data_IF_972455221497
#
_entry.id   IF_972455221497
#
_cell.length_a   1.000
_cell.length_b   1.000
_cell.length_c   1.000
_cell.angle_alpha   90.00
_cell.angle_beta   90.00
_cell.angle_gamma   90.00
#
_symmetry.space_group_name_H-M   'P 1'
#
loop_
_entity.id
_entity.type
_entity.pdbx_description
1 polymer ?
#
# COMPACT_ATOMS: atom_id res chain seq x y z
N UNK A 1 23.34 4.34 -18.12
CA UNK A 1 22.60 5.60 -16.50
C UNK A 1 20.79 5.53 -17.47
N UNK A 2 20.47 6.32 -18.11
CA UNK A 2 18.71 6.41 -18.21
C UNK A 2 18.16 4.99 -18.95
N UNK A 3 18.78 3.88 -19.54
CA UNK A 3 18.49 2.91 -20.17
C UNK A 3 18.24 1.96 -18.63
N UNK A 4 18.79 1.73 -17.64
CA UNK A 4 18.70 0.77 -16.56
C UNK A 4 17.62 1.32 -15.70
N UNK A 5 17.72 2.49 -15.77
CA UNK A 5 16.66 2.87 -14.72
C UNK A 5 15.20 2.94 -15.67
N UNK A 6 14.82 3.09 -16.24
CA UNK A 6 13.67 2.58 -16.87
C UNK A 6 13.30 1.11 -17.24
N UNK A 7 14.24 0.19 -16.97
CA UNK A 7 13.94 -1.62 -17.17
C UNK A 7 13.74 -1.82 -15.43
N UNK A 8 14.35 -0.91 -14.32
CA UNK A 8 13.64 -1.02 -12.96
C UNK A 8 12.56 -0.75 -12.55
N UNK A 9 11.86 0.40 -13.14
CA UNK A 9 11.00 0.77 -13.50
C UNK A 9 9.80 0.05 -13.90
N UNK A 10 9.76 -0.54 -14.81
CA UNK A 10 9.25 -1.42 -15.54
C UNK A 10 9.11 -2.90 -14.81
N UNK A 11 9.96 -3.41 -14.20
CA UNK A 11 10.32 -4.71 -13.59
C UNK A 11 9.41 -4.33 -12.18
N UNK A 12 9.62 -2.88 -11.52
CA UNK A 12 8.96 -2.80 -10.43
C UNK A 12 7.41 -2.83 -10.48
N UNK A 13 6.91 -2.22 -11.53
CA UNK A 13 5.45 -2.17 -11.93
C UNK A 13 4.91 -3.46 -12.25
N UNK A 14 5.68 -4.28 -12.87
CA UNK A 14 5.45 -5.80 -13.32
C UNK A 14 5.00 -7.15 -12.27
N UNK A 15 6.21 -6.34 -11.59
CA UNK A 15 5.75 -6.80 -9.65
C UNK A 15 4.67 -6.92 -9.02
N UNK A 16 4.46 -5.35 -9.28
CA UNK A 16 2.97 -4.33 -8.25
C UNK A 16 1.92 -5.29 -9.09
N UNK A 17 2.11 -5.32 -10.14
CA UNK A 17 0.35 -6.22 -10.95
C UNK A 17 0.48 -7.78 -10.33
N UNK A 18 1.92 -8.62 -10.54
CA UNK A 18 1.45 -10.10 -10.18
C UNK A 18 1.28 -9.95 -8.63
N UNK A 19 1.14 -9.10 -7.59
CA UNK A 19 0.97 -9.04 -6.09
C UNK A 19 -0.60 -8.59 -6.10
N UNK A 20 -0.74 -7.79 -6.76
CA UNK A 20 -2.07 -7.29 -6.73
C UNK A 20 -3.32 -8.62 -7.70
N UNK A 21 -2.67 -9.57 -8.34
CA UNK A 21 -3.51 -10.53 -8.81
C UNK A 21 -3.66 -12.10 -8.01
N UNK A 22 -2.79 -11.38 -7.14
CA UNK A 22 -2.42 -12.79 -5.98
C UNK A 22 -1.55 -13.67 -6.22
N UNK A 23 -0.54 -13.19 -6.65
CA UNK A 23 0.70 -13.69 -6.65
C UNK A 23 1.66 -13.69 -5.41
N UNK A 24 2.55 -14.07 -5.09
CA UNK A 24 3.70 -13.89 -3.96
C UNK A 24 4.63 -13.90 -4.46
N UNK A 25 5.84 -13.53 -3.67
CA UNK A 25 7.17 -12.53 -3.76
C UNK A 25 7.56 -13.71 -2.62
N UNK A 26 8.72 -14.79 -3.74
CA UNK A 26 9.50 -15.80 -2.62
C UNK A 26 11.06 -14.89 -2.44
N UNK A 27 11.09 -15.54 -1.19
CA UNK A 27 12.81 -15.47 -1.18
C UNK A 27 14.00 -15.87 -1.89
N UNK A 28 13.46 -16.85 -3.00
CA UNK A 28 14.53 -17.10 -4.07
C UNK A 28 14.78 -15.97 -5.30
N UNK A 29 15.81 -16.20 -5.98
CA UNK A 29 15.98 -15.07 -6.56
C UNK A 29 16.34 -15.30 -7.84
N UNK A 30 15.70 -14.99 -8.95
CA UNK A 30 15.84 -15.13 -10.46
C UNK A 30 17.63 -15.84 -10.58
N UNK A 31 17.85 -16.90 -11.54
CA UNK A 31 19.03 -17.47 -11.81
C UNK A 31 19.62 -16.93 -12.91
N UNK A 32 18.94 -16.30 -13.80
CA UNK A 32 19.62 -15.58 -14.80
C UNK A 32 20.56 -14.63 -14.14
N UNK A 33 22.02 -14.99 -15.27
CA UNK A 33 23.17 -14.28 -14.90
C UNK A 33 23.07 -12.55 -14.76
N UNK A 34 23.16 -12.36 -13.72
CA UNK A 34 23.12 -10.50 -13.94
C UNK A 34 21.43 -9.89 -13.77
N UNK A 35 20.93 -10.97 -13.31
CA UNK A 35 19.22 -10.73 -12.69
C UNK A 35 19.14 -11.13 -11.09
N UNK A 36 19.01 -9.93 -10.10
CA UNK A 36 18.73 -10.18 -9.00
C UNK A 36 17.31 -9.96 -8.46
N UNK A 37 16.82 -10.18 -9.37
CA UNK A 37 14.62 -9.80 -9.18
C UNK A 37 14.25 -10.93 -8.50
N UNK A 38 13.78 -10.75 -7.48
CA UNK A 38 13.14 -12.02 -6.87
C UNK A 38 11.71 -12.87 -7.19
N UNK A 39 11.88 -14.16 -7.58
CA UNK A 39 10.97 -14.82 -8.06
C UNK A 39 9.56 -14.23 -7.34
N UNK A 40 8.35 -14.70 -8.61
CA UNK A 40 7.09 -14.60 -8.28
C UNK A 40 6.49 -16.05 -8.10
N UNK A 41 5.73 -16.54 -7.17
CA UNK A 41 4.67 -17.72 -7.24
C UNK A 41 3.67 -17.37 -7.17
N UNK A 42 2.99 -18.52 -7.96
CA UNK A 42 1.29 -19.23 -7.90
C UNK A 42 1.18 -19.21 -6.13
N UNK A 43 -0.20 -18.94 -5.74
CA UNK A 43 -1.04 -19.41 -4.64
C UNK A 43 -0.52 -20.63 -4.35
N UNK A 44 -0.78 -21.43 -5.76
CA UNK A 44 -0.89 -22.82 -5.39
C UNK A 44 0.43 -23.53 -5.49
N UNK A 45 1.25 -22.66 -5.69
CA UNK A 45 3.03 -23.05 -6.00
C UNK A 45 3.21 -23.59 -7.07
N UNK A 46 2.30 -24.09 -8.26
CA UNK A 46 2.70 -24.60 -9.17
C UNK A 46 3.30 -23.97 -10.46
N UNK A 47 3.49 -22.22 -10.58
CA UNK A 47 4.14 -21.53 -11.15
C UNK A 47 4.92 -20.61 -10.65
N UNK A 48 6.05 -20.53 -11.41
CA UNK A 48 7.77 -19.56 -10.74
C UNK A 48 7.71 -18.63 -11.85
N UNK A 49 7.80 -17.51 -11.92
CA UNK A 49 8.44 -16.32 -12.70
C UNK A 49 9.07 -15.42 -11.93
N UNK A 50 9.89 -14.86 -12.94
CA UNK A 50 10.54 -13.79 -12.93
C UNK A 50 9.97 -12.32 -14.03
N UNK A 51 9.63 -11.38 -13.19
CA UNK A 51 9.19 -10.57 -13.79
C UNK A 51 9.60 -9.54 -14.95
N UNK A 52 11.22 -9.62 -15.05
CA UNK A 52 12.04 -8.98 -15.92
C UNK A 52 12.40 -10.29 -16.83
N UNK A 53 12.68 -11.19 -16.70
CA UNK A 53 13.45 -12.33 -17.88
C UNK A 53 12.37 -13.15 -18.37
N UNK A 54 11.02 -13.54 -17.14
CA UNK A 54 9.91 -14.32 -17.51
C UNK A 54 8.54 -14.04 -18.58
N UNK A 55 9.15 -12.50 -19.52
CA UNK A 55 8.21 -11.45 -19.95
C UNK A 55 7.49 -12.57 -21.75
N UNK A 56 7.13 -13.75 -21.27
CA UNK A 56 6.62 -14.58 -22.55
C UNK A 56 4.93 -13.86 -22.84
N UNK A 57 4.83 -13.44 -23.49
CA UNK A 57 3.22 -13.25 -23.62
C UNK A 57 2.21 -14.24 -24.07
N UNK A 58 1.90 -15.03 -22.58
CA UNK A 58 0.94 -15.77 -22.50
C UNK A 58 0.32 -15.17 -21.64
N UNK A 59 -0.42 -14.45 -22.48
CA UNK A 59 -1.77 -13.74 -22.14
C UNK A 59 -2.40 -14.71 -21.07
N UNK A 60 -2.82 -14.37 -19.81
CA UNK A 60 -3.73 -15.57 -19.49
C UNK A 60 -5.14 -14.68 -20.15
N UNK A 61 -5.55 -16.12 -20.94
CA UNK A 61 -6.68 -16.03 -21.74
C UNK A 61 -8.04 -16.58 -20.36
N UNK A 62 -8.61 -15.63 -19.72
CA UNK A 62 -9.53 -15.93 -19.14
C UNK A 62 -10.45 -14.75 -19.92
N UNK A 63 -11.01 -15.78 -21.16
CA UNK A 63 -12.40 -15.10 -21.74
C UNK A 63 -13.34 -15.82 -21.20
N UNK A 64 -13.55 -15.06 -20.15
CA UNK A 64 -15.17 -15.01 -20.03
C UNK A 64 -16.26 -13.87 -19.59
N UNK A 65 -16.78 -14.25 -20.42
CA UNK A 65 -17.83 -12.78 -20.96
C UNK A 65 -18.72 -12.19 -19.90
N UNK A 66 -19.06 -10.67 -19.26
CA UNK A 66 -19.69 -10.49 -19.19
C UNK A 66 -20.37 -8.93 -20.24
N UNK A 67 -21.11 -8.52 -20.82
CA UNK A 67 -21.36 -7.59 -21.85
C UNK A 67 -21.01 -6.41 -20.93
N UNK A 68 -19.94 -5.67 -21.83
CA UNK A 68 -19.93 -4.44 -21.46
C UNK A 68 -20.79 -3.39 -22.51
N UNK A 69 -22.31 -3.74 -21.20
CA UNK A 69 -23.27 -2.58 -21.93
C UNK A 69 -22.18 -1.06 -21.06
N UNK A 70 -21.92 -0.12 -21.88
CA UNK A 70 -21.55 1.28 -21.64
C UNK A 70 -22.04 1.49 -20.40
N UNK A 71 -21.66 1.89 -19.08
CA UNK A 71 -21.64 2.56 -17.97
C UNK A 71 -20.97 3.63 -18.85
N UNK A 72 -21.07 4.25 -19.75
CA UNK A 72 -20.62 6.08 -20.00
C UNK A 72 -20.67 6.90 -18.55
N UNK A 73 -19.52 6.98 -17.97
CA UNK A 73 -19.35 7.70 -17.79
C UNK A 73 -20.41 8.22 -16.60
N UNK A 74 -20.49 7.70 -15.55
CA UNK A 74 -21.02 8.44 -14.13
C UNK A 74 -19.41 8.46 -13.11
N UNK A 75 -18.19 8.58 -13.68
CA UNK A 75 -17.44 9.46 -12.81
C UNK A 75 -18.46 10.64 -12.32
N UNK A 76 -18.85 10.90 -11.03
CA UNK A 76 -19.38 12.23 -10.88
C UNK A 76 -18.42 13.00 -11.35
N UNK A 77 -19.11 14.34 -12.09
CA UNK A 77 -18.48 15.33 -12.45
C UNK A 77 -17.34 15.62 -10.89
N UNK A 78 -16.04 15.61 -11.45
CA UNK A 78 -15.04 16.30 -10.55
C UNK A 78 -15.33 17.56 -11.03
N UNK A 79 -16.09 17.91 -10.54
CA UNK A 79 -16.76 19.24 -10.85
C UNK A 79 -15.06 19.88 -9.79
N UNK A 80 -14.14 20.77 -10.57
CA UNK A 80 -13.07 21.21 -10.05
C UNK A 80 -13.44 21.70 -8.34
N UNK A 81 -12.69 20.45 -7.62
CA UNK A 81 -12.74 20.77 -6.23
C UNK A 81 -11.75 22.14 -6.15
N UNK A 82 -12.38 23.26 -6.03
CA UNK A 82 -11.19 24.86 -6.14
C UNK A 82 -9.87 24.90 -5.26
N UNK A 83 -9.31 25.25 -6.03
CA UNK A 83 -8.33 25.61 -4.78
C UNK A 83 -9.37 26.65 -4.30
N UNK A 84 -9.71 25.87 -3.15
CA UNK A 84 -10.24 26.45 -1.75
C UNK A 84 -8.74 27.06 -1.10
N UNK A 85 -8.40 27.95 -1.09
CA UNK A 85 -7.36 28.29 -0.34
C UNK A 85 -7.39 27.93 0.94
N UNK A 86 -6.45 26.97 1.30
CA UNK A 86 -6.52 26.14 2.86
C UNK A 86 -6.43 27.30 3.61
N UNK A 87 -7.05 27.94 4.65
CA UNK A 87 -7.02 29.00 5.19
C UNK A 87 -5.41 28.73 6.45
N UNK A 88 -5.06 29.38 6.52
CA UNK A 88 -3.99 29.36 7.10
C UNK A 88 -4.10 28.99 8.73
N UNK A 89 -5.77 29.22 9.16
CA UNK A 89 -6.47 28.14 10.36
C UNK A 89 -5.93 26.75 10.26
N UNK A 90 -7.17 26.03 9.41
CA UNK A 90 -6.81 25.41 8.59
C UNK A 90 -6.21 24.27 9.13
N UNK A 91 -4.71 24.64 8.00
CA UNK A 91 -3.65 24.58 7.90
C UNK A 91 -2.47 23.83 9.30
N UNK A 92 -3.18 24.90 10.06
CA UNK A 92 -2.20 24.96 11.47
C UNK A 92 -3.46 23.76 12.17
N UNK A 93 -4.56 23.84 12.34
CA UNK A 93 -5.39 22.49 13.05
C UNK A 93 -4.79 21.77 12.45
N UNK A 94 -4.57 21.15 10.51
CA UNK A 94 -4.33 19.96 10.59
C UNK A 94 -2.79 19.52 10.78
N UNK A 95 -1.66 20.39 11.12
CA UNK A 95 -0.44 20.48 11.76
C UNK A 95 -0.46 19.70 13.33
N UNK A 96 -0.94 20.71 13.56
CA UNK A 96 -1.84 20.09 15.19
C UNK A 96 -2.02 19.04 15.39
N UNK A 97 -3.15 18.16 14.87
CA UNK A 97 -3.30 16.98 14.70
C UNK A 97 -2.63 16.34 14.06
N UNK A 98 -1.85 16.22 13.37
CA UNK A 98 -0.44 15.55 13.14
C UNK A 98 0.99 15.22 13.94
N UNK A 99 1.00 16.42 14.44
CA UNK A 99 1.81 16.80 16.01
C UNK A 99 1.54 15.63 16.78
N UNK A 100 -0.19 15.77 17.27
CA UNK A 100 -0.59 14.51 18.40
C UNK A 100 -0.43 13.53 18.29
N UNK A 101 -0.67 13.13 16.44
CA UNK A 101 -0.99 12.07 16.54
C UNK A 101 0.57 11.21 16.52
N UNK A 102 1.49 12.26 16.14
CA UNK A 102 3.13 11.37 16.18
C UNK A 102 3.27 11.28 17.40
N UNK A 103 3.22 11.93 18.25
CA UNK A 103 3.22 12.38 19.99
C UNK A 103 2.66 11.11 20.51
N UNK A 104 1.52 10.61 20.64
CA UNK A 104 0.66 9.95 20.74
C UNK A 104 1.30 8.66 20.21
N UNK A 105 1.42 8.29 19.08
CA UNK A 105 2.01 6.96 18.76
C UNK A 105 3.20 6.58 19.24
N UNK A 106 4.02 7.63 19.10
CA UNK A 106 5.75 7.30 20.19
C UNK A 106 5.38 7.12 21.94
N UNK A 107 4.69 7.35 22.29
CA UNK A 107 4.75 6.57 23.52
C UNK A 107 3.50 5.87 23.71
N UNK A 108 2.90 5.44 22.78
CA UNK A 108 2.08 4.28 22.54
C UNK A 108 2.63 2.52 22.25
N UNK A 109 3.71 3.35 21.05
CA UNK A 109 4.82 2.91 21.32
C UNK A 109 6.02 1.92 22.25
N UNK A 110 6.16 3.12 23.43
CA UNK A 110 6.31 3.23 24.17
C UNK A 110 6.34 2.00 25.55
N UNK A 111 4.75 2.09 25.43
CA UNK A 111 3.68 1.49 26.16
C UNK A 111 4.33 0.46 25.88
N UNK A 112 3.94 -0.45 24.77
CA UNK A 112 3.65 -1.35 23.83
C UNK A 112 5.05 -2.25 24.37
N UNK A 113 6.16 -2.13 24.00
CA UNK A 113 7.72 -2.10 24.66
C UNK A 113 7.67 -2.57 25.77
N UNK A 114 6.75 -1.99 27.04
CA UNK A 114 6.78 -1.92 28.49
C UNK A 114 5.68 -3.13 29.45
N UNK A 115 5.13 -3.64 27.54
CA UNK A 115 4.33 -4.93 27.94
C UNK A 115 2.93 -4.35 28.09
N UNK A 116 2.01 -3.53 27.89
CA UNK A 116 0.99 -2.79 27.54
C UNK A 116 0.17 -2.80 26.34
N UNK A 117 -1.28 -3.07 26.64
CA UNK A 117 -1.77 -3.92 25.67
C UNK A 117 -2.30 -2.93 24.79
N UNK A 118 -2.98 -2.32 23.31
CA UNK A 118 -3.77 -1.31 22.74
C UNK A 118 -4.83 -1.57 22.81
N UNK A 119 -5.79 -0.33 23.54
CA UNK A 119 -7.38 -1.03 24.02
C UNK A 119 -8.22 -0.31 22.09
N UNK A 120 -9.23 -0.97 21.91
CA UNK A 120 -10.12 -0.77 20.66
C UNK A 120 -10.79 0.64 21.06
N UNK A 121 -10.47 1.37 22.00
CA UNK A 121 -11.11 2.74 22.71
C UNK A 121 -10.64 3.76 22.24
N UNK A 122 -11.34 5.20 21.68
CA UNK A 122 -10.97 6.17 21.68
C UNK A 122 -10.93 7.00 22.78
N UNK A 123 -9.93 8.09 22.48
CA UNK A 123 -9.80 9.03 23.90
C UNK A 123 -10.92 10.03 23.98
N UNK A 124 -11.54 10.22 25.12
CA UNK A 124 -13.18 10.43 24.91
C UNK A 124 -12.55 11.84 25.18
N UNK A 125 -12.04 12.52 24.91
CA UNK A 125 -11.66 14.09 24.44
C UNK A 125 -11.41 14.09 23.11
N UNK A 126 -12.51 15.03 22.77
CA UNK A 126 -12.70 15.61 21.30
C UNK A 126 -11.85 15.81 20.43
N UNK A 127 -10.86 16.52 21.62
CA UNK A 127 -9.46 17.55 20.94
C UNK A 127 -8.22 16.62 20.93
N UNK A 128 -8.44 15.59 21.27
CA UNK A 128 -7.46 14.29 21.14
C UNK A 128 -7.17 13.34 20.23
N UNK A 129 -6.19 13.33 18.92
CA UNK A 129 -6.42 12.03 18.06
C UNK A 129 -5.48 10.98 18.52
N UNK A 130 -5.08 10.86 19.30
CA UNK A 130 -4.22 9.40 20.02
C UNK A 130 -5.51 8.37 20.71
N UNK A 131 -5.54 7.12 19.93
CA UNK A 131 -5.90 6.14 20.87
C UNK A 131 -5.28 5.54 22.22
N UNK A 132 -6.07 4.61 22.57
CA UNK A 132 -5.90 4.51 24.54
C UNK A 132 -5.25 3.42 24.86
N UNK A 133 -4.39 3.49 25.71
CA UNK A 133 -3.80 2.37 25.72
C UNK A 133 -3.94 1.88 27.47
N UNK A 134 -4.12 0.65 27.90
CA UNK A 134 -4.24 0.16 29.55
C UNK A 134 -3.52 -0.71 29.71
N UNK A 135 -3.55 -0.53 30.97
CA UNK A 135 -2.58 -1.35 32.16
C UNK A 135 -2.93 -2.43 32.13
N UNK A 136 -2.86 -3.58 31.77
CA UNK A 136 -3.21 -5.07 31.90
C UNK A 136 -2.00 -5.45 33.31
N UNK A 137 -2.78 -5.65 34.13
CA UNK A 137 -2.68 -6.44 35.51
C UNK A 137 -1.23 -6.84 36.03
N UNK A 138 -0.93 -6.09 36.61
CA UNK A 138 0.02 -6.12 37.26
C UNK A 138 0.69 -5.08 38.93
#
# INVERSE_FOLDING_TARGET
MASEQSELDRTSSLIGRYLLTGWILSDEVCPNKGCNVPLLRSKDNSTWLCARCDNNDSKPRSTTELPYQAYESFAPPVESIGMEQETSEEVEERQLRRKQSQLAAQLIGERMLQGWTLLDEICPNETCYGASVDDRLG
#
